data_IF_266130256170
#
_entry.id   IF_266130256170
#
_cell.length_a   1.000
_cell.length_b   1.000
_cell.length_c   1.000
_cell.angle_alpha   90.00
_cell.angle_beta   90.00
_cell.angle_gamma   90.00
#
_symmetry.space_group_name_H-M   'P 1'
#
loop_
_entity.id
_entity.type
_entity.pdbx_description
1 polymer ?
#
# COMPACT_ATOMS: atom_id res chain seq x y z
N UNK A 1 -6.35 -6.35 -12.37
CA UNK A 1 -4.81 -5.56 -12.96
C UNK A 1 -3.61 -6.71 -13.11
N UNK A 2 -2.66 -6.74 -13.93
CA UNK A 2 -1.63 -7.70 -13.80
C UNK A 2 -0.60 -7.71 -12.45
N UNK A 3 -0.77 -6.80 -12.02
CA UNK A 3 0.30 -6.48 -10.76
C UNK A 3 -1.22 -8.22 -9.51
N UNK A 4 -0.02 -7.82 -8.44
CA UNK A 4 -0.59 -8.26 -7.53
C UNK A 4 -0.59 -7.62 -5.88
N UNK A 5 -1.13 -6.48 -5.96
CA UNK A 5 -1.17 -5.62 -4.86
C UNK A 5 -2.02 -6.42 -3.55
N UNK A 6 -2.18 -7.35 -3.67
CA UNK A 6 -3.04 -7.95 -2.25
C UNK A 6 -1.72 -8.92 -1.53
N UNK A 7 -0.30 -9.15 -2.72
CA UNK A 7 0.97 -9.81 -2.08
C UNK A 7 1.72 -8.87 -1.35
N UNK A 8 1.62 -7.51 -1.65
CA UNK A 8 2.54 -6.63 -1.05
C UNK A 8 1.59 -4.86 -0.21
N UNK A 9 0.72 -5.48 0.35
CA UNK A 9 0.18 -4.54 1.25
C UNK A 9 0.83 -4.15 2.09
N UNK A 10 1.97 -4.77 3.15
CA UNK A 10 3.30 -4.34 3.66
C UNK A 10 4.24 -4.20 3.13
N UNK A 11 5.27 -3.02 3.86
CA UNK A 11 6.56 -2.75 3.07
C UNK A 11 7.58 -3.66 3.64
N UNK A 12 7.33 -4.72 4.39
CA UNK A 12 7.77 -5.85 4.45
C UNK A 12 7.71 -6.98 3.27
N UNK A 13 6.38 -6.76 3.02
CA UNK A 13 6.47 -8.23 1.75
C UNK A 13 6.94 -7.59 0.11
N UNK A 14 7.39 -6.33 0.08
CA UNK A 14 8.38 -6.05 -1.30
C UNK A 14 9.69 -6.49 -0.94
N UNK A 15 10.05 -6.91 -2.21
CA UNK A 15 11.76 -7.48 -2.74
C UNK A 15 12.44 -6.34 -2.07
N UNK A 16 12.11 -4.88 -2.44
CA UNK A 16 12.98 -3.67 -2.00
C UNK A 16 11.49 -2.29 -1.82
N UNK A 17 12.09 -1.35 -0.86
CA UNK A 17 11.23 -0.57 -0.81
C UNK A 17 11.94 0.54 -0.34
N UNK A 18 11.53 2.11 -0.79
CA UNK A 18 12.45 3.07 0.23
C UNK A 18 12.27 3.09 1.73
N UNK A 19 13.05 4.24 2.13
CA UNK A 19 12.87 4.35 3.92
C UNK A 19 11.56 4.96 3.70
N UNK A 20 11.10 5.98 2.56
CA UNK A 20 9.73 6.70 2.79
C UNK A 20 9.53 7.02 1.42
N UNK A 21 8.04 6.65 1.12
CA UNK A 21 7.06 6.45 -0.02
C UNK A 21 6.66 8.21 -0.47
N UNK A 22 7.49 9.29 -0.29
CA UNK A 22 7.37 10.31 -0.40
C UNK A 22 6.34 11.23 0.44
N UNK A 23 6.51 12.28 0.06
CA UNK A 23 5.44 13.64 1.11
C UNK A 23 3.85 13.36 0.97
N UNK A 24 3.78 12.49 0.37
CA UNK A 24 2.18 11.70 0.76
C UNK A 24 2.16 10.58 1.86
N UNK A 25 3.67 9.88 2.41
CA UNK A 25 3.54 8.95 3.11
C UNK A 25 3.05 9.55 4.41
N UNK A 26 2.09 8.58 4.99
CA UNK A 26 1.62 9.44 6.33
C UNK A 26 1.85 7.89 7.09
N UNK A 27 3.41 7.32 7.02
CA UNK A 27 3.70 6.12 7.77
C UNK A 27 3.32 5.22 8.12
N UNK A 28 4.03 4.39 9.00
CA UNK A 28 3.59 3.01 9.38
C UNK A 28 3.76 1.76 8.25
N UNK A 29 3.70 0.94 8.09
CA UNK A 29 3.87 -0.56 8.18
C UNK A 29 3.92 -0.56 6.45
N UNK A 30 2.24 -0.13 5.56
CA UNK A 30 1.82 0.17 4.52
C UNK A 30 2.74 0.34 3.28
N UNK A 31 2.39 -0.56 2.27
CA UNK A 31 2.72 0.22 1.11
C UNK A 31 1.65 1.05 0.06
N UNK A 32 1.55 1.86 -0.37
CA UNK A 32 0.74 2.33 -1.42
C UNK A 32 -0.18 2.01 -1.98
N UNK A 33 0.27 0.15 -2.12
CA UNK A 33 -1.28 -0.32 -2.62
C UNK A 33 -2.13 -0.70 -1.69
N UNK A 34 -1.78 -0.66 -0.47
CA UNK A 34 -3.02 -0.51 0.95
C UNK A 34 -4.07 0.15 0.37
N UNK A 35 -3.83 1.87 0.05
CA UNK A 35 -4.72 2.52 -0.58
C UNK A 35 -5.89 2.03 -1.40
N UNK A 36 -5.47 1.24 -2.45
CA UNK A 36 -6.39 0.69 -2.96
C UNK A 36 -7.61 0.31 -2.18
N UNK A 37 -7.35 -0.56 -1.21
CA UNK A 37 -8.13 -1.75 -0.50
C UNK A 37 -9.06 -0.67 0.65
N UNK A 38 -8.43 0.20 1.15
CA UNK A 38 -8.73 1.63 1.62
C UNK A 38 -10.15 2.29 1.20
N UNK A 39 -10.01 2.71 -0.29
CA UNK A 39 -10.81 3.09 -0.97
C UNK A 39 -11.63 2.13 -1.61
N UNK A 40 -11.66 1.02 -1.07
CA UNK A 40 -12.98 -0.02 -1.67
C UNK A 40 -13.30 0.14 -0.07
N UNK A 41 -12.58 -0.13 1.08
CA UNK A 41 -13.78 -0.24 2.26
C UNK A 41 -14.50 1.53 2.11
N UNK A 42 -13.90 2.37 1.57
CA UNK A 42 -14.86 3.81 2.00
C UNK A 42 -15.91 3.78 0.88
N UNK A 43 -15.84 3.10 -0.19
CA UNK A 43 -16.87 3.28 -1.10
C UNK A 43 -17.99 2.34 -0.30
N UNK A 44 -18.08 1.40 0.31
CA UNK A 44 -18.77 0.17 0.73
C UNK A 44 -19.89 0.62 2.07
N UNK A 45 -19.21 1.68 2.70
CA UNK A 45 -19.75 2.49 3.26
C UNK A 45 -18.89 2.88 5.26
#
# INVERSE_FOLDING_TARGET
>A
MMPHPERVTRNVMMSWHPDSWGDQDTGGDYTPWMRMFMNARVAMG
#
